data_IF_160965848417
#
_entry.id   IF_160965848417
#
_cell.length_a   1.000
_cell.length_b   1.000
_cell.length_c   1.000
_cell.angle_alpha   90.00
_cell.angle_beta   90.00
_cell.angle_gamma   90.00
#
_symmetry.space_group_name_H-M   'P 1'
#
loop_
_entity.id
_entity.type
_entity.pdbx_description
1 polymer ?
#
# COMPACT_ATOMS: atom_id res chain seq x y z
N UNK A 1 46.53 2.93 5.38
CA UNK A 1 45.61 1.59 4.41
C UNK A 1 44.39 2.17 3.86
N UNK A 2 44.99 2.67 2.37
CA UNK A 2 43.78 3.43 1.10
C UNK A 2 43.63 2.31 0.70
N UNK A 3 42.54 1.61 0.78
CA UNK A 3 41.81 0.62 -0.24
C UNK A 3 40.90 1.94 -1.49
N UNK A 4 41.83 1.74 -2.42
CA UNK A 4 40.95 2.15 -4.11
C UNK A 4 40.05 0.79 -4.17
N UNK A 5 38.86 1.15 -4.61
CA UNK A 5 38.11 0.12 -4.77
C UNK A 5 37.29 1.33 -5.98
N UNK A 6 37.45 0.11 -7.60
CA UNK A 6 37.77 0.53 -8.99
C UNK A 6 36.24 0.86 -9.16
N UNK A 7 35.53 2.07 -9.59
CA UNK A 7 34.84 1.92 -10.40
C UNK A 7 34.16 1.12 -11.42
N UNK A 8 33.39 -0.05 -11.35
CA UNK A 8 32.49 -0.55 -12.74
C UNK A 8 31.78 -0.12 -12.77
N UNK A 9 32.22 0.82 -14.50
CA UNK A 9 30.81 1.03 -15.18
C UNK A 9 30.53 0.19 -16.06
N UNK A 10 29.28 -0.21 -15.79
CA UNK A 10 28.50 -0.54 -16.70
C UNK A 10 28.04 0.42 -17.85
N UNK A 11 28.58 -0.18 -19.26
CA UNK A 11 28.17 0.26 -20.58
C UNK A 11 26.52 0.00 -21.55
N UNK A 12 25.74 0.53 -20.68
CA UNK A 12 24.39 0.31 -21.64
C UNK A 12 24.63 0.93 -22.65
N UNK A 13 25.12 -0.12 -23.80
CA UNK A 13 24.94 -0.01 -25.41
C UNK A 13 23.28 -0.14 -25.61
N UNK A 14 22.91 1.14 -26.78
CA UNK A 14 21.88 1.84 -26.92
C UNK A 14 21.10 0.38 -27.83
N UNK A 15 19.76 0.37 -27.99
CA UNK A 15 18.47 -0.12 -28.72
C UNK A 15 17.86 1.16 -29.38
N UNK A 16 18.25 0.84 -30.50
CA UNK A 16 17.02 2.21 -30.95
C UNK A 16 16.39 1.05 -32.35
N UNK A 17 14.88 1.97 -32.31
CA UNK A 17 14.20 1.17 -33.73
C UNK A 17 13.38 0.45 -32.99
N UNK A 18 11.92 0.64 -33.50
CA UNK A 18 11.29 1.01 -34.92
C UNK A 18 9.74 1.83 -34.34
N UNK A 19 9.40 2.28 -35.12
CA UNK A 19 8.00 2.97 -35.14
C UNK A 19 6.80 2.32 -34.73
N UNK A 20 5.70 2.85 -34.61
CA UNK A 20 4.85 3.55 -35.26
C UNK A 20 3.22 4.21 -34.52
N UNK A 21 3.39 5.08 -35.38
CA UNK A 21 1.55 5.86 -34.79
C UNK A 21 0.47 4.44 -34.65
N UNK A 22 -0.01 4.46 -33.40
CA UNK A 22 -1.54 3.63 -33.28
C UNK A 22 -2.12 4.89 -33.15
N UNK A 23 -3.31 5.18 -34.03
CA UNK A 23 -4.22 5.87 -33.38
C UNK A 23 -4.80 5.15 -32.40
N UNK A 24 -4.78 5.60 -31.20
CA UNK A 24 -5.91 5.33 -30.16
C UNK A 24 -7.79 5.15 -30.36
N UNK A 25 -7.78 4.33 -31.16
CA UNK A 25 -9.20 4.16 -31.16
C UNK A 25 -9.74 2.73 -30.72
N UNK A 26 -9.44 3.16 -29.03
CA UNK A 26 -9.84 2.14 -28.00
C UNK A 26 -11.27 1.99 -28.45
N UNK A 27 -12.10 0.82 -28.74
CA UNK A 27 -13.49 0.63 -28.12
C UNK A 27 -14.19 1.15 -27.03
N UNK A 28 -14.93 1.95 -27.01
CA UNK A 28 -15.67 2.05 -25.99
C UNK A 28 -16.38 0.58 -25.64
N UNK A 29 -15.23 0.06 -24.94
CA UNK A 29 -16.39 -1.12 -23.81
C UNK A 29 -17.70 -0.62 -23.17
N UNK A 30 -18.27 -1.48 -24.00
CA UNK A 30 -19.86 -1.41 -23.27
C UNK A 30 -20.08 -2.60 -22.19
N UNK A 31 -18.99 -2.98 -21.68
CA UNK A 31 -18.88 -3.59 -20.26
C UNK A 31 -19.98 -3.30 -19.72
N UNK A 32 -21.23 -3.70 -19.14
CA UNK A 32 -22.07 -3.31 -17.89
C UNK A 32 -21.32 -3.14 -16.91
N UNK A 33 -21.21 -1.54 -16.09
CA UNK A 33 -20.80 -1.28 -14.70
C UNK A 33 -21.43 -2.11 -13.92
N UNK A 34 -20.52 -3.09 -13.73
CA UNK A 34 -20.16 -3.81 -12.42
C UNK A 34 -20.97 -2.87 -11.54
N UNK A 35 -22.51 -3.44 -11.31
CA UNK A 35 -23.31 -2.74 -9.53
C UNK A 35 -22.94 -3.68 -8.49
N UNK A 36 -21.17 -3.59 -8.30
CA UNK A 36 -21.34 -3.97 -7.15
C UNK A 36 -20.58 -3.00 -6.01
N UNK A 37 -20.48 -3.12 -4.52
CA UNK A 37 -20.32 -1.99 -3.94
C UNK A 37 -19.20 -1.07 -4.09
N UNK A 38 -19.19 0.23 -4.35
CA UNK A 38 -17.51 0.55 -4.70
C UNK A 38 -16.32 0.67 -3.74
N UNK A 39 -15.08 0.04 -3.82
CA UNK A 39 -14.12 -0.48 -3.62
C UNK A 39 -13.70 0.73 -2.32
N UNK A 40 -13.40 0.21 -0.92
CA UNK A 40 -13.45 1.28 0.15
C UNK A 40 -12.20 2.36 -0.17
N UNK A 41 -12.52 3.00 0.21
CA UNK A 41 -11.14 4.18 0.66
C UNK A 41 -9.91 4.13 1.50
N UNK A 42 -9.20 4.47 1.46
CA UNK A 42 -7.90 4.14 2.69
C UNK A 42 -7.94 5.21 3.54
N UNK A 43 -9.04 6.15 3.48
CA UNK A 43 -9.83 6.85 4.79
C UNK A 43 -10.76 5.70 5.93
N UNK A 44 -11.65 5.08 5.26
CA UNK A 44 -12.80 4.72 5.93
C UNK A 44 -11.42 3.09 6.38
N UNK A 45 -10.78 2.46 5.92
CA UNK A 45 -10.09 1.72 6.47
C UNK A 45 -8.76 2.15 7.82
N UNK A 46 -8.73 3.58 7.52
CA UNK A 46 -7.83 4.39 8.66
C UNK A 46 -8.92 4.47 9.82
N UNK A 47 -9.96 4.87 9.68
CA UNK A 47 -10.80 4.66 10.64
C UNK A 47 -11.21 3.69 11.61
N UNK A 48 -10.82 2.23 11.10
CA UNK A 48 -10.79 0.66 12.07
C UNK A 48 -9.10 0.86 12.37
N UNK A 49 -8.43 0.90 11.41
CA UNK A 49 -6.38 0.89 11.96
C UNK A 49 -5.98 1.43 13.34
N UNK A 50 -6.57 2.50 13.31
CA UNK A 50 -6.09 3.88 14.11
C UNK A 50 -6.39 3.73 16.15
N UNK A 51 -7.59 2.96 15.99
CA UNK A 51 -7.78 2.52 17.27
C UNK A 51 -7.19 1.15 17.96
N UNK A 52 -7.12 0.29 17.02
CA UNK A 52 -6.05 -0.64 16.67
C UNK A 52 -5.01 -0.67 17.44
N UNK A 53 -4.17 0.27 16.31
CA UNK A 53 -3.09 1.13 16.88
C UNK A 53 -2.85 1.09 17.95
N UNK A 54 -3.42 2.35 18.31
CA UNK A 54 -3.53 3.08 19.62
C UNK A 54 -3.40 2.49 20.77
N UNK A 55 -4.00 1.46 20.56
CA UNK A 55 -4.04 0.43 21.89
C UNK A 55 -2.70 0.00 22.22
N UNK A 56 -2.09 -0.26 21.53
CA UNK A 56 -0.57 -0.56 21.75
C UNK A 56 0.40 0.49 21.45
N UNK A 57 0.71 1.57 20.78
CA UNK A 57 1.20 3.00 19.97
C UNK A 57 0.20 4.49 20.17
N UNK A 58 0.11 4.81 22.20
CA UNK A 58 -0.62 5.65 21.68
C UNK A 58 0.00 6.83 21.54
N UNK A 59 -1.16 8.25 21.45
CA UNK A 59 -0.59 9.61 20.80
C UNK A 59 -0.40 9.38 19.24
N UNK A 60 0.07 10.35 19.02
CA UNK A 60 0.99 10.97 17.49
C UNK A 60 1.72 10.29 16.44
N UNK A 61 2.44 8.66 17.24
CA UNK A 61 2.69 8.07 16.72
C UNK A 61 2.58 6.87 16.15
N UNK A 62 1.61 6.29 17.47
CA UNK A 62 0.50 5.57 16.59
C UNK A 62 -0.52 6.11 14.94
N UNK A 63 -0.66 7.28 15.11
CA UNK A 63 -1.25 7.88 13.80
C UNK A 63 -0.21 7.27 12.88
N UNK A 64 0.84 8.26 12.59
CA UNK A 64 2.03 7.97 12.06
C UNK A 64 1.92 6.34 11.43
N UNK A 65 1.98 5.03 12.21
CA UNK A 65 2.10 3.86 11.88
C UNK A 65 1.06 3.51 11.72
N UNK A 66 -0.35 3.74 11.83
CA UNK A 66 -1.43 3.86 11.52
C UNK A 66 -1.37 3.95 9.63
N UNK A 67 -0.90 4.89 9.22
CA UNK A 67 -0.77 5.79 8.56
C UNK A 67 0.54 5.04 7.60
N UNK A 68 1.24 3.97 7.70
CA UNK A 68 2.32 3.03 7.23
C UNK A 68 1.28 1.89 7.02
N UNK A 69 0.38 1.72 8.18
CA UNK A 69 -0.12 0.31 7.69
C UNK A 69 -1.07 0.36 6.21
N UNK A 70 -1.82 1.55 6.16
CA UNK A 70 -2.87 1.80 5.20
C UNK A 70 -2.22 1.94 3.90
N UNK A 71 -0.95 2.66 4.13
CA UNK A 71 -0.01 2.75 2.82
C UNK A 71 0.57 1.38 2.15
N UNK A 72 0.53 0.39 2.91
CA UNK A 72 1.56 -1.19 2.53
C UNK A 72 0.15 -1.77 2.33
N UNK A 73 -0.88 -1.55 2.76
CA UNK A 73 -2.14 -2.50 2.59
C UNK A 73 -2.54 -2.83 0.69
N UNK A 74 -2.58 -3.70 0.63
CA UNK A 74 -3.60 -3.60 -0.40
C UNK A 74 -4.80 -3.62 -0.65
N UNK A 75 -5.29 -3.32 -1.60
CA UNK A 75 -6.91 -2.82 -2.01
C UNK A 75 -7.93 -4.13 -1.36
N UNK A 76 -7.80 -4.95 -1.27
CA UNK A 76 -8.54 -5.97 -0.52
C UNK A 76 -8.32 -6.21 0.85
N UNK A 77 -7.43 -6.02 1.49
CA UNK A 77 -6.90 -5.75 2.60
C UNK A 77 -7.94 -4.30 2.90
N UNK A 78 -7.28 -3.58 2.37
CA UNK A 78 -7.88 -2.23 2.89
C UNK A 78 -10.06 -2.13 2.35
N UNK A 79 -10.08 -2.98 1.94
CA UNK A 79 -11.83 -3.74 1.53
C UNK A 79 -12.09 -4.01 3.06
N UNK A 80 -11.34 -5.21 3.52
CA UNK A 80 -11.96 -6.47 3.94
C UNK A 80 -11.29 -5.34 5.88
N UNK A 81 -10.61 -4.37 6.15
CA UNK A 81 -10.38 -3.42 7.35
C UNK A 81 -12.10 -2.88 7.50
N UNK A 82 -11.92 -2.21 6.30
CA UNK A 82 -13.40 -1.50 5.97
C UNK A 82 -14.50 -1.48 6.22
N UNK A 83 -14.89 -2.80 6.14
CA UNK A 83 -15.71 -3.44 6.12
C UNK A 83 -16.40 -3.87 7.93
N UNK A 84 -15.11 -3.62 8.94
CA UNK A 84 -15.16 -4.15 9.94
C UNK A 84 -15.70 -2.86 10.97
N UNK A 85 -16.20 -3.12 11.87
CA UNK A 85 -17.12 -2.36 13.01
C UNK A 85 -15.42 -1.82 13.87
N UNK A 86 -15.25 -0.27 13.26
CA UNK A 86 -13.93 0.32 13.91
C UNK A 86 -14.13 0.47 15.76
N UNK A 87 -15.19 0.11 16.52
CA UNK A 87 -15.51 -0.02 17.85
C UNK A 87 -14.82 -1.66 18.19
N UNK A 88 -15.41 -2.26 17.57
CA UNK A 88 -15.66 -3.51 17.88
C UNK A 88 -14.71 -4.37 16.63
N UNK A 89 -12.79 -4.12 16.20
CA UNK A 89 -12.73 -4.84 15.22
C UNK A 89 -12.91 -6.45 15.21
N UNK A 90 -13.11 -7.46 14.65
CA UNK A 90 -12.81 -8.83 14.35
C UNK A 90 -11.52 -9.06 14.53
N UNK A 91 -11.29 -10.55 15.44
CA UNK A 91 -9.94 -11.13 15.61
C UNK A 91 -9.11 -10.86 14.11
N UNK A 92 -9.83 -11.59 13.28
CA UNK A 92 -9.52 -11.40 11.75
C UNK A 92 -8.78 -10.11 11.60
N UNK A 93 -9.46 -9.21 11.78
CA UNK A 93 -8.87 -8.04 11.05
C UNK A 93 -7.62 -7.38 12.20
N UNK A 94 -8.43 -7.37 13.08
CA UNK A 94 -6.76 -7.21 14.18
C UNK A 94 -5.26 -8.19 13.81
N UNK A 95 -5.43 -9.31 13.30
CA UNK A 95 -4.51 -9.84 12.62
C UNK A 95 -3.70 -9.66 11.14
N UNK A 96 -4.84 -9.53 10.81
CA UNK A 96 -4.70 -8.84 9.32
C UNK A 96 -3.98 -7.53 9.64
N UNK A 97 -4.18 -6.88 10.55
CA UNK A 97 -3.32 -5.15 10.54
C UNK A 97 -1.74 -5.68 10.89
N UNK A 98 -1.71 -6.69 12.43
CA UNK A 98 -0.81 -7.07 12.67
C UNK A 98 0.26 -8.00 11.93
N UNK A 99 -0.15 -8.68 10.37
CA UNK A 99 0.26 -9.05 9.33
C UNK A 99 0.98 -8.48 8.45
N UNK A 100 0.27 -7.19 8.53
CA UNK A 100 0.13 -5.93 7.38
C UNK A 100 1.78 -4.80 7.73
N UNK A 101 1.59 -4.79 9.00
CA UNK A 101 2.84 -4.60 10.16
C UNK A 101 3.90 -5.15 10.10
N UNK A 102 3.96 -6.15 10.50
CA UNK A 102 5.40 -7.13 10.11
C UNK A 102 5.69 -7.30 8.98
N UNK A 103 5.30 -6.89 7.74
CA UNK A 103 5.75 -6.20 6.53
C UNK A 103 7.17 -5.43 6.44
N UNK A 104 8.12 -6.23 5.92
CA UNK A 104 9.40 -5.34 5.50
C UNK A 104 8.87 -3.60 5.35
N UNK A 105 8.38 -3.58 4.36
CA UNK A 105 8.19 -1.62 3.77
C UNK A 105 7.21 -1.16 4.85
N UNK A 106 6.29 -1.85 5.50
CA UNK A 106 5.47 -1.21 7.03
C UNK A 106 6.34 -0.98 7.89
N UNK A 107 7.54 -2.05 8.18
CA UNK A 107 8.14 -1.65 9.56
C UNK A 107 9.12 -0.61 9.11
N UNK A 108 9.59 -0.40 7.59
CA UNK A 108 10.39 0.43 7.34
C UNK A 108 9.98 1.87 7.64
N UNK A 109 8.54 2.11 7.11
CA UNK A 109 7.57 3.29 7.34
C UNK A 109 7.73 3.60 8.60
N UNK A 110 7.20 2.49 9.56
CA UNK A 110 6.74 2.72 11.16
C UNK A 110 8.07 3.17 11.34
N UNK A 111 9.44 3.07 11.55
CA UNK A 111 10.56 3.35 12.07
C UNK A 111 10.76 4.39 11.15
N UNK A 112 10.55 5.22 10.56
CA UNK A 112 11.06 6.63 9.91
C UNK A 112 9.72 7.91 10.51
N UNK A 113 9.21 7.15 11.10
CA UNK A 113 7.50 7.77 11.42
C UNK A 113 8.16 8.59 12.56
#
# INVERSE_FOLDING_TARGET
>A
MTLRLPLLIAAFAGLAACSDGVPMSNPVSTAPVATGPAPATPAEAREVVVPVVSAQVPGELGGAVSDCVIDNASQDEINRIAETNAASPSPDVVLLIADILSRPATTACATAA
#
